data_IF_053411130250
#
_entry.id   IF_053411130250
#
_cell.length_a   1.000
_cell.length_b   1.000
_cell.length_c   1.000
_cell.angle_alpha   90.00
_cell.angle_beta   90.00
_cell.angle_gamma   90.00
#
_symmetry.space_group_name_H-M   'P 1'
#
loop_
_entity.id
_entity.type
_entity.pdbx_description
1 polymer ?
#
# COMPACT_ATOMS: atom_id res chain seq x y z
N UNK A 1 9.56 -18.38 9.82
CA UNK A 1 8.60 -16.99 9.46
C UNK A 1 7.87 -16.97 11.00
N UNK A 2 7.60 -15.55 11.52
CA UNK A 2 6.48 -15.66 12.89
C UNK A 2 4.75 -16.62 12.60
N UNK A 3 4.40 -16.16 12.06
CA UNK A 3 2.70 -16.24 11.55
C UNK A 3 2.38 -16.44 10.29
N UNK A 4 2.73 -15.92 9.20
CA UNK A 4 2.44 -15.65 7.73
C UNK A 4 3.58 -15.87 7.30
N UNK A 5 3.56 -17.32 6.10
CA UNK A 5 4.66 -17.61 5.11
C UNK A 5 4.54 -16.74 3.96
N UNK A 6 4.94 -15.41 4.17
CA UNK A 6 5.77 -14.71 2.51
C UNK A 6 6.29 -15.13 1.48
N UNK A 7 7.22 -16.04 1.81
CA UNK A 7 7.48 -16.81 1.26
C UNK A 7 6.64 -17.92 0.08
N UNK A 8 6.02 -18.92 0.39
CA UNK A 8 4.52 -19.60 -0.21
C UNK A 8 3.64 -18.20 -0.50
N UNK A 9 3.77 -17.38 -0.13
CA UNK A 9 2.40 -16.11 -1.00
C UNK A 9 3.08 -15.98 -2.44
N UNK A 10 4.56 -15.23 -1.71
CA UNK A 10 5.52 -14.91 -3.63
C UNK A 10 5.46 -15.87 -4.26
N UNK A 11 5.93 -17.16 -4.08
CA UNK A 11 6.05 -18.07 -5.06
C UNK A 11 4.46 -18.70 -5.87
N UNK A 12 3.37 -18.79 -5.52
CA UNK A 12 1.82 -18.54 -5.67
C UNK A 12 1.59 -17.51 -6.32
N UNK A 13 2.18 -16.45 -6.45
CA UNK A 13 2.11 -15.44 -7.61
C UNK A 13 2.81 -15.64 -8.47
N UNK A 14 4.60 -15.98 -8.37
CA UNK A 14 5.09 -16.01 -9.25
C UNK A 14 4.65 -17.25 -10.67
N UNK A 15 4.09 -17.98 -9.98
CA UNK A 15 3.52 -19.07 -10.42
C UNK A 15 2.74 -18.71 -11.88
N UNK A 16 1.91 -17.30 -11.37
CA UNK A 16 0.76 -16.82 -12.01
C UNK A 16 0.55 -15.65 -13.41
N UNK A 17 2.67 -14.97 -12.96
CA UNK A 17 2.33 -13.83 -13.65
C UNK A 17 2.94 -14.26 -15.39
N UNK A 18 2.54 -13.86 -16.17
CA UNK A 18 3.23 -14.41 -17.45
C UNK A 18 4.52 -13.09 -17.30
N UNK A 19 5.79 -13.76 -17.04
CA UNK A 19 7.08 -13.05 -17.06
C UNK A 19 7.40 -12.12 -18.78
N UNK A 20 7.17 -12.86 -19.84
CA UNK A 20 7.09 -12.50 -20.92
C UNK A 20 6.35 -11.02 -21.38
N UNK A 21 5.16 -11.04 -20.61
CA UNK A 21 4.31 -9.55 -20.47
C UNK A 21 4.71 -8.56 -19.77
N UNK A 22 5.18 -9.16 -18.04
CA UNK A 22 5.69 -8.24 -17.39
C UNK A 22 7.29 -7.45 -17.94
N UNK A 23 7.87 -7.95 -18.29
CA UNK A 23 9.12 -7.49 -19.09
C UNK A 23 8.41 -6.60 -20.09
N UNK A 24 7.60 -6.44 -20.70
CA UNK A 24 7.39 -5.56 -21.97
C UNK A 24 6.29 -4.55 -21.42
N UNK A 25 6.04 -4.42 -20.03
CA UNK A 25 5.71 -3.09 -19.57
C UNK A 25 5.97 -2.16 -19.24
N UNK A 26 5.81 -0.90 -19.96
CA UNK A 26 6.46 0.25 -19.96
C UNK A 26 6.46 1.11 -18.68
N UNK A 27 5.25 0.93 -17.72
CA UNK A 27 4.85 1.68 -16.29
C UNK A 27 5.98 1.22 -15.47
N UNK A 28 6.40 2.31 -14.28
CA UNK A 28 7.66 2.32 -13.60
C UNK A 28 6.41 1.33 -12.28
N UNK A 29 7.08 0.69 -12.37
CA UNK A 29 6.09 -0.09 -10.37
C UNK A 29 6.79 0.00 -9.45
N UNK A 30 6.27 0.79 -8.57
CA UNK A 30 7.07 1.16 -6.67
C UNK A 30 6.04 0.42 -6.07
N UNK A 31 7.06 -0.40 -4.69
CA UNK A 31 6.24 -1.07 -3.80
C UNK A 31 6.31 0.01 -2.81
N UNK A 32 5.86 0.09 -1.90
CA UNK A 32 5.74 1.09 -0.55
C UNK A 32 6.28 0.23 0.55
N UNK A 33 7.13 0.34 0.79
CA UNK A 33 7.66 -0.79 2.16
C UNK A 33 8.02 0.52 3.31
N UNK A 34 8.31 0.11 4.87
CA UNK A 34 8.78 1.21 5.53
C UNK A 34 9.93 0.61 6.13
N UNK A 35 11.24 1.27 5.78
CA UNK A 35 12.46 0.73 6.59
C UNK A 35 12.53 0.65 7.97
N UNK A 36 12.96 0.03 8.50
CA UNK A 36 13.29 -0.23 9.60
C UNK A 36 14.67 0.62 10.25
N UNK A 37 15.40 0.60 10.07
CA UNK A 37 16.26 1.71 10.24
C UNK A 37 16.42 3.16 10.54
N UNK A 38 15.30 3.53 9.81
CA UNK A 38 15.41 5.42 9.74
C UNK A 38 13.40 5.53 10.21
N UNK A 39 12.46 4.28 9.76
CA UNK A 39 11.05 4.47 9.85
C UNK A 39 10.51 5.08 8.95
N UNK A 40 11.26 5.50 8.06
CA UNK A 40 10.64 6.61 6.65
C UNK A 40 10.15 5.42 5.77
N UNK A 41 9.43 5.97 4.65
CA UNK A 41 8.86 5.16 3.36
C UNK A 41 9.91 5.12 2.45
N UNK A 42 10.09 3.70 2.17
CA UNK A 42 10.85 3.51 0.61
C UNK A 42 9.85 3.02 -0.02
N UNK A 43 10.68 3.41 -1.44
CA UNK A 43 9.61 3.10 -2.65
C UNK A 43 10.59 2.30 -3.66
N UNK A 44 10.24 1.09 -3.53
CA UNK A 44 11.22 0.07 -4.02
C UNK A 44 10.57 -0.65 -5.54
N UNK A 45 11.58 -0.13 -6.36
CA UNK A 45 11.48 -0.64 -7.73
C UNK A 45 12.02 -1.94 -7.89
N UNK A 46 11.37 -2.62 -8.63
CA UNK A 46 12.23 -3.72 -9.39
C UNK A 46 13.42 -3.46 -10.47
N UNK A 47 14.25 -4.38 -10.82
CA UNK A 47 15.20 -4.11 -11.44
C UNK A 47 14.84 -5.36 -12.99
N UNK A 48 13.48 -5.46 -13.13
CA UNK A 48 13.53 -6.55 -14.18
C UNK A 48 13.62 -8.10 -13.91
N UNK A 49 14.30 -7.88 -12.81
CA UNK A 49 14.53 -9.77 -11.75
C UNK A 49 13.28 -10.09 -10.89
N UNK A 50 12.92 -11.76 -11.31
CA UNK A 50 11.99 -11.80 -10.52
C UNK A 50 12.31 -11.70 -8.95
N UNK A 51 13.31 -12.14 -8.99
CA UNK A 51 13.87 -12.29 -7.08
C UNK A 51 13.52 -10.90 -6.50
N UNK A 52 13.88 -10.28 -7.43
CA UNK A 52 13.71 -8.11 -6.62
C UNK A 52 12.71 -8.01 -6.72
N UNK A 53 11.63 -8.04 -7.98
CA UNK A 53 10.21 -7.79 -7.61
C UNK A 53 9.18 -8.47 -6.95
N UNK A 54 9.53 -9.60 -6.51
CA UNK A 54 9.17 -10.82 -4.97
C UNK A 54 9.40 -10.33 -3.71
N UNK A 55 10.98 -10.01 -3.79
CA UNK A 55 11.43 -9.24 -2.26
C UNK A 55 10.94 -8.34 -2.36
N UNK A 56 10.31 -6.89 -3.17
CA UNK A 56 9.96 -6.00 -3.13
C UNK A 56 8.34 -6.21 -2.56
N UNK A 57 7.75 -6.69 -3.38
CA UNK A 57 6.54 -7.12 -2.88
C UNK A 57 6.18 -7.86 -1.49
N UNK A 58 7.32 -8.75 -0.49
CA UNK A 58 6.89 -9.25 0.02
C UNK A 58 7.72 -8.23 1.61
N UNK A 59 8.10 -7.12 1.06
CA UNK A 59 8.64 -6.21 2.00
C UNK A 59 7.67 -5.44 2.33
N UNK A 60 6.96 -4.91 1.10
CA UNK A 60 5.51 -4.12 1.09
C UNK A 60 4.57 -4.69 1.56
N UNK A 61 3.97 -5.88 2.13
CA UNK A 61 2.87 -6.79 2.38
C UNK A 61 3.73 -7.11 4.18
N UNK A 62 4.95 -7.19 4.63
CA UNK A 62 5.79 -7.67 5.93
C UNK A 62 4.70 -6.98 7.10
N UNK A 63 3.36 -7.46 7.20
CA UNK A 63 2.87 -6.75 8.29
C UNK A 63 3.92 -6.67 9.91
N UNK A 64 3.85 -5.79 10.31
CA UNK A 64 4.82 -5.76 11.74
C UNK A 64 3.53 -6.87 13.10
N UNK A 65 5.10 -7.07 13.87
CA UNK A 65 4.29 -8.56 14.52
C UNK A 65 4.15 -9.88 13.90
N UNK A 66 3.20 -9.56 12.53
CA UNK A 66 2.99 -10.97 12.05
C UNK A 66 3.98 -11.37 11.34
N UNK A 67 4.82 -10.63 10.37
CA UNK A 67 5.59 -11.06 9.82
C UNK A 67 7.08 -10.82 10.05
N UNK A 68 8.55 -11.13 9.80
CA UNK A 68 9.53 -10.45 10.19
C UNK A 68 9.84 -9.68 9.13
N UNK A 69 10.96 -8.72 9.33
CA UNK A 69 11.61 -7.88 8.46
C UNK A 69 11.84 -8.41 7.36
N UNK A 70 12.03 -7.92 5.64
CA UNK A 70 12.05 -8.44 4.90
C UNK A 70 13.42 -7.81 4.40
N UNK A 71 14.68 -8.48 4.50
CA UNK A 71 15.95 -7.58 3.57
C UNK A 71 15.53 -7.30 2.16
N UNK A 72 16.47 -6.18 2.02
CA UNK A 72 16.74 -5.84 0.49
C UNK A 72 18.02 -5.05 0.11
N UNK A 73 19.08 -4.94 0.21
CA UNK A 73 19.79 -4.03 -0.29
C UNK A 73 20.73 -3.74 1.17
N UNK A 74 20.84 -4.74 2.14
CA UNK A 74 21.43 -4.28 2.92
C UNK A 74 20.57 -3.57 3.82
N UNK A 75 19.32 -3.42 3.81
CA UNK A 75 18.48 -2.81 4.92
C UNK A 75 17.13 -3.54 5.58
N UNK A 76 16.84 -3.70 6.26
CA UNK A 76 15.37 -4.13 6.83
C UNK A 76 13.64 -3.33 6.54
N UNK A 77 12.85 -4.38 5.62
CA UNK A 77 11.76 -3.18 5.65
C UNK A 77 10.27 -4.20 6.17
N UNK A 78 9.59 -3.61 6.58
CA UNK A 78 8.32 -3.81 6.84
C UNK A 78 6.98 -3.32 5.93
N UNK A 79 5.79 -4.00 5.91
CA UNK A 79 4.75 -3.04 5.82
C UNK A 79 4.67 -1.49 5.11
N UNK A 80 4.47 -1.09 4.02
CA UNK A 80 4.74 0.52 3.49
C UNK A 80 3.33 1.23 4.43
N UNK A 81 2.21 0.61 4.53
CA UNK A 81 1.25 1.31 5.50
C UNK A 81 1.31 1.38 6.41
N UNK A 82 2.88 1.46 7.24
CA UNK A 82 3.22 2.08 8.42
C UNK A 82 3.42 3.54 8.32
N UNK A 83 4.48 3.85 7.50
CA UNK A 83 4.84 5.11 6.42
C UNK A 83 4.32 5.80 5.81
N UNK A 84 3.87 4.99 5.14
CA UNK A 84 3.30 5.80 3.99
C UNK A 84 2.20 5.18 3.79
N UNK A 85 0.96 5.19 4.22
CA UNK A 85 -0.51 4.30 4.39
C UNK A 85 -1.17 4.33 2.53
N UNK A 86 -1.08 6.25 2.22
CA UNK A 86 -1.62 6.48 0.90
C UNK A 86 -0.69 7.45 -0.25
N UNK A 87 0.35 6.55 -0.63
CA UNK A 87 1.44 6.99 -1.31
C UNK A 87 1.27 7.57 -2.63
N UNK A 88 0.10 8.54 -2.89
CA UNK A 88 -0.50 9.89 -4.06
C UNK A 88 0.66 11.22 -3.73
N UNK A 89 1.20 11.50 -2.92
CA UNK A 89 2.09 12.56 -2.56
C UNK A 89 3.40 11.83 -3.39
N UNK A 90 4.12 11.40 -3.08
CA UNK A 90 5.01 10.42 -3.94
C UNK A 90 4.81 11.07 -5.59
N UNK A 91 4.01 10.43 -6.10
CA UNK A 91 3.78 10.48 -6.98
C UNK A 91 3.73 11.50 -7.91
N UNK A 92 3.12 12.77 -6.79
CA UNK A 92 2.74 13.83 -7.27
C UNK A 92 4.22 14.74 -7.38
N UNK A 93 5.01 14.43 -6.56
CA UNK A 93 6.56 14.62 -6.28
C UNK A 93 7.00 14.48 -7.12
N UNK A 94 7.06 13.47 -7.50
CA UNK A 94 7.51 12.55 -9.16
C UNK A 94 7.15 13.23 -10.62
N UNK A 95 6.24 14.17 -10.41
CA UNK A 95 5.92 15.12 -11.66
C UNK A 95 4.87 14.29 -12.31
N UNK A 96 3.69 13.76 -11.74
CA UNK A 96 2.89 13.19 -11.51
C UNK A 96 1.56 14.79 -11.68
N UNK A 97 1.42 14.69 -12.71
CA UNK A 97 -0.11 15.58 -12.87
C UNK A 97 -1.16 15.41 -11.95
N UNK A 98 -1.65 14.19 -11.66
CA UNK A 98 -2.64 13.36 -11.52
C UNK A 98 -2.61 12.04 -11.19
N UNK A 99 -3.42 12.17 -10.57
CA UNK A 99 -3.46 10.54 -9.77
C UNK A 99 -4.38 10.23 -9.68
N UNK A 100 -4.73 9.04 -9.92
CA UNK A 100 -6.20 8.11 -9.39
C UNK A 100 -5.59 7.37 -8.05
N UNK A 101 -6.73 7.13 -6.90
CA UNK A 101 -5.90 6.61 -6.06
C UNK A 101 -7.82 5.23 -5.78
N UNK A 102 -6.71 4.09 -5.64
CA UNK A 102 -7.70 3.06 -5.06
C UNK A 102 -7.37 3.10 -3.55
N UNK A 103 -8.28 3.20 -2.82
CA UNK A 103 -8.79 3.13 -1.55
C UNK A 103 -9.20 1.50 -1.46
N UNK A 104 -8.59 0.58 -1.07
CA UNK A 104 -9.41 -0.75 -0.27
C UNK A 104 -10.40 -0.56 0.98
N UNK A 105 -9.95 0.24 1.60
CA UNK A 105 -11.14 0.68 3.28
C UNK A 105 -12.34 1.47 2.76
N UNK A 106 -13.39 1.39 3.21
CA UNK A 106 -14.37 2.21 2.92
C UNK A 106 -14.48 3.74 3.52
N UNK A 107 -14.87 4.55 3.85
CA UNK A 107 -15.11 5.68 5.10
C UNK A 107 -15.11 5.34 5.76
N UNK A 108 -15.59 4.45 6.61
CA UNK A 108 -16.12 4.34 7.81
C UNK A 108 -14.73 3.18 8.80
N UNK A 109 -13.75 2.81 7.82
CA UNK A 109 -12.71 1.78 8.15
C UNK A 109 -11.47 2.64 9.00
N UNK A 110 -11.47 1.98 10.05
CA UNK A 110 -10.38 2.70 10.83
C UNK A 110 -8.85 1.62 10.60
N UNK A 111 -7.99 2.25 10.41
CA UNK A 111 -6.50 1.95 10.59
C UNK A 111 -6.48 0.99 12.13
N UNK A 112 -5.27 0.07 11.65
CA UNK A 112 -5.27 -0.99 12.64
C UNK A 112 -4.03 -0.11 13.94
N UNK A 113 -5.20 0.10 15.05
CA UNK A 113 -4.64 0.56 16.33
C UNK A 113 -3.44 -0.35 17.19
N UNK A 114 -2.10 0.13 16.59
CA UNK A 114 -1.28 -1.31 17.42
C UNK A 114 -0.55 -0.22 19.17
N UNK A 115 -1.10 0.82 19.13
CA UNK A 115 -0.86 1.23 20.33
C UNK A 115 -1.81 0.29 21.58
N UNK A 116 -2.36 -0.38 21.38
CA UNK A 116 -2.81 -1.67 22.67
C UNK A 116 -1.65 -2.70 22.31
N UNK A 117 -0.76 -2.68 21.79
CA UNK A 117 -0.22 -3.96 21.79
C UNK A 117 1.56 -3.37 22.27
N UNK A 118 1.54 -2.10 22.32
CA UNK A 118 3.03 -1.11 22.61
C UNK A 118 3.80 -1.76 23.88
N UNK A 119 3.71 -2.98 24.84
CA UNK A 119 4.57 -3.63 25.58
C UNK A 119 5.20 -4.83 24.60
N UNK A 120 4.68 -5.06 23.39
CA UNK A 120 4.92 -6.49 22.61
C UNK A 120 5.53 -5.43 21.50
N UNK A 121 5.76 -4.30 21.19
CA UNK A 121 6.11 -3.61 19.81
C UNK A 121 7.55 -3.25 20.78
N UNK A 122 7.53 -2.80 21.66
CA UNK A 122 8.94 -2.26 22.44
C UNK A 122 9.52 -3.30 22.35
N UNK A 123 9.18 -4.96 23.10
CA UNK A 123 10.04 -5.45 22.99
C UNK A 123 10.49 -6.34 21.73
N UNK A 124 9.79 -6.12 20.80
CA UNK A 124 9.79 -6.85 19.26
C UNK A 124 10.80 -5.55 18.49
N UNK A 125 10.90 -4.06 18.69
CA UNK A 125 11.59 -3.56 18.06
C UNK A 125 12.26 -2.08 18.88
N UNK A 126 12.02 -1.76 19.86
CA UNK A 126 12.35 -0.41 20.62
C UNK A 126 14.28 -0.63 20.15
N UNK A 127 14.99 -1.93 20.92
CA UNK A 127 16.23 -2.08 20.62
C UNK A 127 16.82 -1.75 19.39
N UNK A 128 16.08 -3.01 18.70
CA UNK A 128 17.01 -2.91 17.27
C UNK A 128 16.52 -2.10 16.10
N UNK A 129 15.10 -1.63 16.42
CA UNK A 129 14.38 -0.96 14.90
C UNK A 129 14.24 0.76 16.17
N UNK A 130 14.76 1.28 16.85
CA UNK A 130 13.52 2.22 17.71
C UNK A 130 12.90 3.25 16.44
N UNK A 131 13.24 3.44 15.45
CA UNK A 131 12.60 4.58 14.74
C UNK A 131 11.40 3.76 13.77
N UNK A 132 11.41 2.16 13.61
CA UNK A 132 10.23 1.68 13.36
C UNK A 132 9.12 1.77 14.65
N UNK A 133 9.86 1.45 15.63
CA UNK A 133 8.89 1.10 16.80
C UNK A 133 8.01 2.50 16.99
N UNK A 134 8.75 3.80 16.31
CA UNK A 134 8.11 4.86 16.72
C UNK A 134 6.87 5.35 15.65
N UNK A 135 7.10 5.11 14.57
CA UNK A 135 6.51 5.11 13.18
C UNK A 135 5.67 3.78 13.23
N UNK A 136 5.39 3.06 13.70
CA UNK A 136 3.87 2.21 13.81
C UNK A 136 3.16 2.84 14.83
N UNK A 137 3.96 3.23 16.43
CA UNK A 137 2.90 4.06 16.98
C UNK A 137 2.06 5.66 16.61
N UNK A 138 2.81 6.23 15.63
CA UNK A 138 2.25 7.35 14.97
C UNK A 138 1.46 6.94 13.47
N UNK A 139 1.30 5.62 13.13
CA UNK A 139 0.47 5.33 12.12
C UNK A 139 -0.95 5.55 11.82
N UNK A 140 -1.54 6.10 12.64
CA UNK A 140 -2.72 6.48 12.58
C UNK A 140 -2.88 7.92 12.20
N UNK A 141 -1.72 9.07 12.89
CA UNK A 141 -2.27 10.36 12.76
C UNK A 141 -1.59 10.83 11.54
N UNK A 142 -0.38 9.51 10.63
CA UNK A 142 0.08 9.72 9.43
C UNK A 142 -1.27 9.49 8.73
N UNK A 143 -1.82 8.57 8.67
CA UNK A 143 -3.18 8.45 8.10
C UNK A 143 -4.04 9.18 7.64
N UNK A 144 -4.19 9.82 9.00
CA UNK A 144 -5.46 10.89 9.26
C UNK A 144 -4.80 12.19 8.13
N UNK A 145 -3.36 12.11 8.36
CA UNK A 145 -2.86 13.47 7.63
C UNK A 145 -3.04 13.24 6.13
N UNK A 146 -2.26 12.23 5.99
CA UNK A 146 -2.91 11.98 4.75
C UNK A 146 -4.39 11.68 3.68
N UNK A 147 -5.40 11.50 4.88
CA UNK A 147 -6.23 11.64 4.16
C UNK A 147 -6.72 13.12 3.73
N UNK A 148 -6.61 13.95 4.84
CA UNK A 148 -6.61 15.46 4.93
C UNK A 148 -5.78 15.62 3.75
N UNK A 149 -5.01 15.93 3.23
CA UNK A 149 -3.97 15.70 2.06
C UNK A 149 -4.52 15.50 0.46
N UNK A 150 -5.09 14.05 0.68
CA UNK A 150 -5.75 13.47 -0.39
C UNK A 150 -7.15 14.30 -0.58
N UNK A 151 -8.26 14.28 -0.07
CA UNK A 151 -8.66 15.69 0.26
C UNK A 151 -9.10 16.89 -0.54
N UNK A 152 -8.05 17.25 0.12
CA UNK A 152 -7.12 18.97 -0.75
C UNK A 152 -6.85 18.32 -2.05
N UNK A 153 -6.10 17.51 -2.21
CA UNK A 153 -5.86 17.12 -3.35
C UNK A 153 -7.11 17.07 -4.67
N UNK A 154 -8.41 16.46 -4.34
CA UNK A 154 -9.08 16.02 -4.87
C UNK A 154 -10.03 17.47 -4.94
N UNK A 155 -9.97 18.50 -4.11
CA UNK A 155 -10.75 19.64 -4.54
C UNK A 155 -10.46 20.41 -5.59
N UNK A 156 -8.60 20.43 -5.53
CA UNK A 156 -7.65 20.76 -6.61
C UNK A 156 -7.92 19.76 -8.05
N UNK A 157 -8.44 18.87 -8.03
CA UNK A 157 -8.45 18.60 -8.64
C UNK A 157 -7.24 17.65 -9.78
N UNK A 158 -6.37 17.13 -8.61
CA UNK A 158 -5.20 16.31 -8.89
C UNK A 158 -5.48 15.17 -8.45
N UNK A 159 -6.14 14.90 -7.73
CA UNK A 159 -6.45 13.14 -7.26
C UNK A 159 -7.88 13.07 -7.48
N UNK A 160 -8.14 11.65 -7.95
CA UNK A 160 -9.65 11.04 -8.51
C UNK A 160 -9.42 10.08 -7.51
N UNK A 161 -10.16 9.62 -6.12
CA UNK A 161 -10.57 8.65 -4.99
C UNK A 161 -12.23 7.85 -5.75
N UNK A 162 -11.04 6.23 -5.74
CA UNK A 162 -12.28 5.40 -5.91
C UNK A 162 -11.43 4.27 -4.60
N UNK A 163 -13.35 4.49 -4.11
CA UNK A 163 -13.28 4.03 -2.70
C UNK A 163 -14.54 2.77 -2.41
N UNK A 164 -14.51 2.06 -1.68
CA UNK A 164 -15.85 0.98 -1.68
C UNK A 164 -16.89 1.58 -0.98
N UNK A 165 -17.98 1.42 -1.18
CA UNK A 165 -19.11 1.90 -0.81
C UNK A 165 -20.14 1.01 0.20
N UNK A 166 -19.70 0.05 0.65
CA UNK A 166 -19.62 -1.37 1.07
C UNK A 166 -18.53 -1.63 2.54
N UNK A 167 -18.98 -2.36 3.15
CA UNK A 167 -18.01 -2.57 4.32
C UNK A 167 -17.08 -2.76 4.05
N UNK A 168 -15.75 -3.09 4.45
CA UNK A 168 -14.38 -3.55 4.45
C UNK A 168 -14.72 -4.69 5.05
N UNK A 169 -14.35 -5.77 3.95
CA UNK A 169 -14.22 -7.31 4.45
C UNK A 169 -12.51 -7.41 5.62
N UNK A 170 -12.76 -8.15 6.97
CA UNK A 170 -11.86 -8.13 7.93
C UNK A 170 -10.25 -8.80 6.56
N UNK A 171 -9.08 -8.78 7.29
CA UNK A 171 -7.35 -9.01 6.34
C UNK A 171 -7.30 -10.68 6.65
N UNK A 172 -8.37 -10.93 7.89
CA UNK A 172 -8.04 -12.84 6.79
C UNK A 172 -9.25 -13.29 7.03
N UNK A 173 -10.32 -12.85 6.72
CA UNK A 173 -11.84 -13.51 5.77
C UNK A 173 -10.74 -14.62 4.99
N UNK A 174 -11.60 -15.80 5.74
CA UNK A 174 -11.88 -17.00 4.68
C UNK A 174 -13.22 -17.12 3.56
N UNK A 175 -13.73 -16.48 3.97
CA UNK A 175 -15.29 -16.65 3.26
C UNK A 175 -14.87 -15.97 1.81
N UNK A 176 -14.92 -17.14 1.05
CA UNK A 176 -15.20 -17.08 -0.70
C UNK A 176 -16.19 -16.14 -0.66
N UNK A 177 -17.62 -16.34 -0.48
CA UNK A 177 -18.36 -15.35 -0.79
C UNK A 177 -17.88 -14.07 -0.74
N UNK A 178 -17.74 -13.83 0.30
CA UNK A 178 -17.35 -12.36 0.91
C UNK A 178 -16.70 -11.58 0.00
N UNK A 179 -15.42 -12.62 0.02
CA UNK A 179 -14.29 -11.84 -0.84
C UNK A 179 -15.00 -11.93 -2.34
N UNK A 180 -15.25 -12.78 -2.91
CA UNK A 180 -16.22 -12.22 -4.81
C UNK A 180 -16.84 -11.03 -4.38
N UNK A 181 -17.90 -11.11 -3.44
CA UNK A 181 -18.54 -10.13 -3.46
C UNK A 181 -18.07 -8.62 -3.46
N UNK A 182 -16.98 -8.55 -2.75
CA UNK A 182 -16.05 -7.16 -2.13
C UNK A 182 -15.47 -7.13 -3.84
N UNK A 183 -14.92 -7.89 -4.51
CA UNK A 183 -13.96 -7.85 -5.46
C UNK A 183 -15.01 -7.76 -6.84
N UNK A 184 -16.12 -8.11 -6.82
CA UNK A 184 -17.44 -7.56 -7.52
C UNK A 184 -18.03 -6.02 -7.29
N UNK A 185 -18.20 -6.16 -6.29
CA UNK A 185 -18.29 -4.31 -5.84
C UNK A 185 -17.02 -3.29 -6.55
N UNK A 186 -15.98 -3.95 -6.26
CA UNK A 186 -14.46 -3.10 -7.06
C UNK A 186 -14.98 -3.16 -8.72
N UNK A 187 -15.69 -4.33 -9.39
CA UNK A 187 -15.28 -4.07 -10.79
C UNK A 187 -16.67 -2.96 -10.99
N UNK A 188 -17.76 -3.29 -10.53
CA UNK A 188 -18.93 -2.44 -10.44
C UNK A 188 -18.89 -1.04 -10.49
N UNK A 189 -18.58 -0.55 -9.50
CA UNK A 189 -17.96 0.97 -8.87
C UNK A 189 -16.69 1.53 -9.60
N UNK A 190 -15.84 1.03 -10.59
CA UNK A 190 -15.25 1.17 -11.28
C UNK A 190 -16.35 1.58 -13.03
N UNK A 191 -17.06 0.49 -13.46
CA UNK A 191 -17.68 0.37 -14.33
C UNK A 191 -18.92 1.80 -14.25
N UNK A 192 -19.44 1.89 -13.56
CA UNK A 192 -20.10 2.96 -12.45
C UNK A 192 -19.77 4.37 -12.58
N UNK A 193 -18.34 4.26 -12.50
CA UNK A 193 -17.20 5.88 -12.84
C UNK A 193 -16.56 6.05 -14.20
N UNK A 194 -16.69 5.17 -14.88
CA UNK A 194 -15.98 5.02 -15.71
C UNK A 194 -15.76 6.66 -16.67
N UNK A 195 -16.89 7.10 -16.88
CA UNK A 195 -17.16 8.11 -17.55
C UNK A 195 -16.23 9.26 -16.90
N UNK A 196 -16.44 9.33 -15.58
CA UNK A 196 -15.40 10.33 -14.29
C UNK A 196 -13.95 10.31 -14.62
N UNK A 197 -13.78 8.59 -14.41
CA UNK A 197 -12.37 8.12 -14.75
C UNK A 197 -12.26 8.86 -15.98
N UNK A 198 -12.23 8.63 -16.95
CA UNK A 198 -11.93 8.91 -18.39
C UNK A 198 -12.03 10.57 -18.56
N UNK A 199 -12.93 11.36 -18.55
CA UNK A 199 -12.63 12.67 -18.41
C UNK A 199 -11.89 13.21 -17.05
N UNK A 200 -11.32 12.83 -16.22
CA UNK A 200 -9.95 13.32 -15.48
C UNK A 200 -8.82 13.24 -15.79
N UNK A 201 -8.89 11.84 -17.07
CA UNK A 201 -7.81 11.76 -17.15
C UNK A 201 -7.35 12.52 -18.45
N UNK A 202 -8.36 13.16 -19.24
CA UNK A 202 -8.41 13.84 -20.41
C UNK A 202 -8.05 15.13 -19.66
N UNK A 203 -9.02 15.57 -18.94
CA UNK A 203 -8.89 16.94 -18.64
C UNK A 203 -7.50 18.01 -18.06
N UNK A 204 -6.98 18.68 -19.05
CA UNK A 204 -5.98 19.44 -18.47
C UNK A 204 -5.63 19.57 -16.90
N UNK A 205 -4.77 19.13 -16.45
CA UNK A 205 -4.35 20.19 -15.49
C UNK A 205 -4.36 21.74 -15.63
N UNK A 206 -5.24 22.37 -14.69
CA UNK A 206 -4.96 24.31 -14.64
C UNK A 206 -3.79 24.27 -13.87
N UNK A 207 -2.56 24.35 -14.83
CA UNK A 207 -1.41 24.90 -14.19
C UNK A 207 -1.29 26.41 -14.08
N UNK A 208 -1.90 26.69 -12.83
CA UNK A 208 -1.50 28.42 -12.43
C UNK A 208 0.09 28.95 -12.12
#
# INVERSE_FOLDING_TARGET
>A
GRFLNLDHMAQEYASRINWAVYQQFAMQTDFVATCCEDGEPAYLTDDGSRHRLFTAIKASCALPIICEPVELDGKHYVDGSIADPIPFLHLLEQGCDKVIVVLTSSVHARPTDYTRLRPLLRQLYAKKYPMLYHAVLHRIARYEEQIHALEQAQREQRALVLRPQVKSIPLFTQNEDKIRAYYQHGCELVDQRWTEITAFLESRTLTQ
#
